data_IF_893979896278
#
_entry.id   IF_893979896278
#
_cell.length_a   1.000
_cell.length_b   1.000
_cell.length_c   1.000
_cell.angle_alpha   90.00
_cell.angle_beta   90.00
_cell.angle_gamma   90.00
#
_symmetry.space_group_name_H-M   'P 1'
#
loop_
_entity.id
_entity.type
_entity.pdbx_description
1 polymer ?
#
# COMPACT_ATOMS: atom_id res chain seq x y z
N UNK A 1 -7.72 -23.19 26.38
CA UNK A 1 -8.22 -21.63 26.49
C UNK A 1 -8.51 -21.49 25.71
N UNK A 2 -10.06 -20.22 25.73
CA UNK A 2 -10.86 -19.33 24.63
C UNK A 2 -9.91 -19.06 23.67
N UNK A 3 -10.17 -19.55 22.53
CA UNK A 3 -9.37 -18.68 20.86
C UNK A 3 -9.73 -17.05 21.14
N UNK A 4 -8.98 -16.58 21.24
CA UNK A 4 -9.03 -14.87 20.32
C UNK A 4 -9.63 -14.68 19.03
N UNK A 5 -10.90 -14.46 18.78
CA UNK A 5 -11.26 -14.10 17.87
C UNK A 5 -11.12 -13.12 17.32
N UNK A 6 -10.70 -13.16 15.68
CA UNK A 6 -10.03 -12.02 14.99
C UNK A 6 -10.27 -12.25 13.46
N UNK A 7 -11.00 -10.64 13.61
CA UNK A 7 -11.67 -11.03 12.22
C UNK A 7 -11.14 -9.56 11.22
N UNK A 8 -10.42 -10.06 10.34
CA UNK A 8 -9.54 -9.11 9.47
C UNK A 8 -10.87 -8.81 7.98
N UNK A 9 -10.90 -7.56 7.74
CA UNK A 9 -11.79 -6.86 7.05
C UNK A 9 -10.65 -5.54 6.04
N UNK A 10 -10.20 -6.46 4.78
CA UNK A 10 -9.18 -5.58 3.71
C UNK A 10 -10.28 -5.58 2.58
N UNK A 11 -10.08 -4.96 1.53
CA UNK A 11 -10.48 -4.78 0.37
C UNK A 11 -9.56 -5.62 -0.75
N UNK A 12 -10.30 -6.19 -1.53
CA UNK A 12 -9.27 -7.52 -2.36
C UNK A 12 -8.56 -6.14 -4.13
N UNK A 13 -7.97 -5.48 -2.98
CA UNK A 13 -6.40 -4.60 -3.57
C UNK A 13 -5.15 -5.08 -3.33
N UNK A 14 -4.14 -5.35 -4.14
CA UNK A 14 -3.38 -6.02 -3.91
C UNK A 14 -2.22 -5.21 -2.25
N UNK A 15 -2.42 -3.38 -2.50
CA UNK A 15 -1.59 -2.99 -2.22
C UNK A 15 -2.05 -2.98 -0.90
N UNK A 16 -3.04 -3.44 -0.31
CA UNK A 16 -4.02 -3.15 0.76
C UNK A 16 -4.02 -4.44 1.36
N UNK A 17 -4.37 -5.85 0.68
CA UNK A 17 -5.19 -6.47 1.44
C UNK A 17 -3.36 -7.54 1.70
N UNK A 18 -2.12 -7.70 0.87
CA UNK A 18 -1.34 -8.27 1.28
C UNK A 18 -0.38 -7.89 2.28
N UNK A 19 -0.09 -6.53 2.61
CA UNK A 19 0.53 -6.10 3.39
C UNK A 19 -0.24 -6.32 4.75
N UNK A 20 -1.17 -6.28 4.86
CA UNK A 20 -2.27 -6.55 6.39
C UNK A 20 -2.16 -7.92 6.17
N UNK A 21 -2.14 -9.24 5.42
CA UNK A 21 -1.99 -10.62 5.47
C UNK A 21 -0.45 -10.86 5.88
N UNK A 22 0.69 -10.01 5.22
CA UNK A 22 1.66 -10.46 5.84
C UNK A 22 2.02 -10.35 7.14
N UNK A 23 1.31 -9.16 7.83
CA UNK A 23 1.52 -8.96 9.27
C UNK A 23 0.87 -10.00 10.23
N UNK A 24 -0.38 -10.26 9.80
CA UNK A 24 -0.78 -11.18 10.05
C UNK A 24 -1.01 -13.05 10.03
N UNK A 25 -0.03 -13.30 8.71
CA UNK A 25 0.41 -14.74 8.33
C UNK A 25 0.98 -15.24 9.41
N UNK A 26 1.92 -14.79 10.43
CA UNK A 26 2.40 -15.41 11.63
C UNK A 26 1.55 -16.10 12.32
N UNK A 27 0.20 -15.11 12.82
CA UNK A 27 -0.14 -15.47 14.03
C UNK A 27 -1.64 -16.61 13.24
N UNK A 28 -1.19 -17.30 12.50
CA UNK A 28 -2.10 -18.17 11.74
C UNK A 28 -1.49 -19.44 12.49
N UNK A 29 -0.42 -19.65 12.92
CA UNK A 29 0.19 -20.58 13.06
C UNK A 29 0.35 -21.04 14.89
N UNK A 30 -0.47 -19.62 15.55
CA UNK A 30 -0.91 -19.60 16.94
C UNK A 30 -1.87 -20.24 17.27
N UNK A 31 -1.94 -21.53 18.20
CA UNK A 31 -3.39 -21.50 18.34
C UNK A 31 -4.19 -21.22 19.01
N UNK A 32 -3.62 -20.14 19.48
CA UNK A 32 -4.52 -18.95 20.58
C UNK A 32 -5.62 -17.80 19.82
N UNK A 33 -5.56 -18.20 18.63
CA UNK A 33 -5.88 -17.17 17.61
C UNK A 33 -6.98 -18.05 17.03
N UNK A 34 -7.98 -17.52 16.60
CA UNK A 34 -9.16 -17.80 15.38
C UNK A 34 -9.27 -16.32 14.07
N UNK A 35 -8.68 -16.86 13.50
CA UNK A 35 -8.26 -15.10 12.38
C UNK A 35 -9.39 -15.73 11.12
N UNK A 36 -10.61 -14.97 10.80
CA UNK A 36 -11.28 -15.14 9.87
C UNK A 36 -10.65 -14.35 8.88
N UNK A 37 -11.16 -14.25 7.72
CA UNK A 37 -10.57 -12.87 6.59
C UNK A 37 -11.49 -12.15 5.62
N UNK A 38 -12.14 -11.45 5.32
CA UNK A 38 -13.14 -10.76 5.00
C UNK A 38 -12.03 -9.59 3.05
N UNK A 39 -13.11 -10.36 2.50
CA UNK A 39 -12.34 -9.53 1.17
C UNK A 39 -13.19 -10.37 0.03
N UNK A 40 -12.91 -9.77 -1.20
CA UNK A 40 -13.44 -10.30 -2.58
C UNK A 40 -13.00 -11.40 -2.81
N UNK A 41 -14.14 -12.02 -3.76
CA UNK A 41 -13.80 -12.99 -4.02
C UNK A 41 -12.69 -13.62 -4.98
N UNK A 42 -12.27 -12.90 -5.88
CA UNK A 42 -10.87 -12.22 -6.65
C UNK A 42 -9.82 -12.84 -6.00
N UNK A 43 -9.46 -12.29 -4.66
CA UNK A 43 -8.41 -13.32 -3.85
C UNK A 43 -8.93 -14.05 -3.07
N UNK A 44 -9.83 -15.04 -3.22
CA UNK A 44 -9.91 -15.69 -2.30
C UNK A 44 -8.82 -16.74 -2.36
N UNK A 45 -8.56 -17.55 -3.61
CA UNK A 45 -7.95 -18.73 -3.49
C UNK A 45 -6.45 -18.56 -3.22
N UNK A 46 -5.79 -17.24 -3.40
CA UNK A 46 -4.39 -16.60 -3.14
C UNK A 46 -4.25 -16.56 -1.54
N UNK A 47 -5.60 -15.70 -1.18
CA UNK A 47 -5.53 -15.79 0.43
C UNK A 47 -5.66 -17.32 1.13
N UNK A 48 -6.51 -17.76 0.52
CA UNK A 48 -6.84 -19.75 1.56
C UNK A 48 -5.51 -19.82 1.18
N UNK A 49 -4.49 -20.17 0.39
CA UNK A 49 -2.85 -20.17 0.09
C UNK A 49 -2.28 -20.36 1.15
N UNK A 50 -2.34 -19.46 1.98
CA UNK A 50 -1.75 -18.67 3.09
C UNK A 50 -2.05 -19.16 4.02
N UNK A 51 -3.46 -19.98 4.40
CA UNK A 51 -3.82 -20.41 5.51
C UNK A 51 -5.19 -20.02 6.00
N UNK A 52 -5.34 -18.57 5.41
CA UNK A 52 -6.31 -17.65 6.11
C UNK A 52 -7.88 -18.44 5.54
N UNK A 53 -8.22 -18.45 6.92
CA UNK A 53 -10.37 -18.69 6.88
C UNK A 53 -10.79 -17.25 5.85
N UNK A 54 -11.28 -17.71 4.60
CA UNK A 54 -11.81 -16.29 4.07
C UNK A 54 -13.66 -16.21 3.73
N UNK A 55 -13.82 -15.48 4.32
CA UNK A 55 -15.18 -15.19 3.77
C UNK A 55 -15.75 -13.89 3.11
N UNK A 56 -16.37 -14.44 2.14
CA UNK A 56 -16.16 -13.72 0.77
C UNK A 56 -17.07 -12.29 0.75
N UNK A 57 -16.79 -11.05 0.64
CA UNK A 57 -17.29 -10.18 0.60
C UNK A 57 -17.72 -9.26 -0.76
N UNK A 58 -18.42 -9.05 -0.87
CA UNK A 58 -18.93 -7.94 -2.43
C UNK A 58 -19.31 -9.50 -3.73
N UNK A 59 -19.65 -10.73 -3.36
CA UNK A 59 -19.98 -11.87 -4.32
C UNK A 59 -21.04 -11.07 -4.95
N UNK A 60 -21.08 -11.52 -6.00
CA UNK A 60 -21.75 -10.91 -7.28
C UNK A 60 -21.56 -9.09 -7.96
N UNK A 61 -21.16 -8.84 -6.69
CA UNK A 61 -20.09 -7.32 -7.38
C UNK A 61 -19.21 -7.12 -7.53
N UNK A 62 -18.33 -7.62 -8.08
CA UNK A 62 -17.02 -7.60 -8.62
C UNK A 62 -17.06 -6.67 -9.67
N UNK A 63 -17.67 -6.83 -10.51
CA UNK A 63 -17.15 -5.78 -11.91
C UNK A 63 -18.00 -4.29 -11.10
N UNK A 64 -18.85 -4.26 -10.43
CA UNK A 64 -18.69 -2.85 -9.66
C UNK A 64 -17.77 -2.31 -8.62
N UNK A 65 -16.94 -3.43 -8.53
CA UNK A 65 -16.15 -3.08 -7.56
C UNK A 65 -14.87 -2.63 -8.36
N UNK A 66 -14.58 -3.32 -9.71
CA UNK A 66 -13.32 -3.09 -10.55
C UNK A 66 -13.54 -1.94 -10.99
N UNK A 67 -15.12 -1.30 -11.25
CA UNK A 67 -15.35 -0.37 -11.81
C UNK A 67 -15.22 0.90 -11.25
N UNK A 68 -15.01 0.67 -9.72
CA UNK A 68 -14.61 1.79 -8.39
C UNK A 68 -13.38 2.18 -8.28
N UNK A 69 -12.85 0.82 -8.66
CA UNK A 69 -11.12 0.54 -7.86
C UNK A 69 -10.11 0.88 -9.23
N UNK A 70 -10.65 0.71 -10.78
CA UNK A 70 -9.91 0.77 -11.05
C UNK A 70 -10.14 2.02 -12.08
N UNK A 71 -9.18 3.26 -11.88
CA UNK A 71 -9.13 4.09 -13.37
C UNK A 71 -8.69 4.00 -14.44
N UNK A 72 -9.03 4.15 -15.94
CA UNK A 72 -8.67 4.18 -17.22
C UNK A 72 -7.67 5.72 -17.52
N UNK A 73 -7.95 6.15 -16.19
CA UNK A 73 -6.97 7.42 -16.57
C UNK A 73 -6.73 8.24 -15.36
N UNK A 74 -5.75 9.39 -15.47
CA UNK A 74 -5.49 9.81 -14.17
C UNK A 74 -6.46 10.47 -13.89
N UNK A 75 -6.24 10.58 -12.16
CA UNK A 75 -7.77 11.22 -11.32
C UNK A 75 -7.47 12.67 -11.47
N UNK A 76 -8.72 12.75 -11.97
CA UNK A 76 -9.49 13.98 -12.34
C UNK A 76 -10.49 14.47 -10.76
N UNK A 77 -10.68 15.99 -10.37
CA UNK A 77 -11.35 15.99 -9.12
C UNK A 77 -12.88 15.14 -9.82
N UNK A 78 -13.64 15.13 -11.23
CA UNK A 78 -14.93 14.98 -11.03
C UNK A 78 -14.83 12.99 -11.51
N UNK A 79 -14.05 12.71 -11.59
CA UNK A 79 -13.58 11.21 -11.44
C UNK A 79 -13.34 10.71 -10.30
N UNK A 80 -12.21 11.14 -9.71
CA UNK A 80 -12.64 11.05 -8.64
C UNK A 80 -13.67 11.21 -7.11
N UNK A 81 -14.59 12.26 -7.24
CA UNK A 81 -16.09 11.92 -6.92
C UNK A 81 -16.78 10.93 -7.28
N UNK A 82 -16.61 10.38 -8.59
CA UNK A 82 -17.62 9.52 -9.00
C UNK A 82 -17.31 8.18 -8.57
N UNK A 83 -15.89 8.29 -8.51
CA UNK A 83 -15.12 6.67 -8.05
C UNK A 83 -15.43 6.62 -6.49
N UNK A 84 -15.49 8.06 -5.78
CA UNK A 84 -16.37 7.77 -4.18
C UNK A 84 -17.36 7.33 -4.11
N UNK A 85 -18.32 7.92 -5.29
CA UNK A 85 -19.61 8.36 -4.48
C UNK A 85 -19.83 6.62 -5.23
N UNK A 86 -18.83 5.82 -6.31
CA UNK A 86 -19.92 4.50 -6.16
C UNK A 86 -18.90 3.97 -5.35
N UNK A 87 -17.98 4.15 -4.26
CA UNK A 87 -17.55 3.54 -3.42
C UNK A 87 -18.43 2.98 -2.22
N UNK A 88 -19.03 4.29 -1.89
CA UNK A 88 -20.38 4.53 -0.60
C UNK A 88 -21.70 3.50 -0.86
N UNK A 89 -21.71 2.89 -2.58
CA UNK A 89 -22.67 1.96 -2.11
C UNK A 89 -22.24 0.59 -2.06
N UNK A 90 -21.17 0.72 -2.54
CA UNK A 90 -20.44 -0.90 -2.10
C UNK A 90 -20.01 -0.57 -0.36
N UNK A 91 -19.60 0.29 0.32
CA UNK A 91 -19.86 0.57 1.62
C UNK A 91 -21.14 0.06 2.69
N UNK A 92 -22.47 0.26 1.94
CA UNK A 92 -23.36 -0.39 2.03
C UNK A 92 -23.92 -1.76 2.35
N UNK A 93 -23.26 -2.38 1.27
CA UNK A 93 -23.41 -3.78 1.28
C UNK A 93 -23.05 -4.53 1.76
N UNK A 94 -20.98 -4.01 2.24
CA UNK A 94 -20.38 -4.70 2.83
C UNK A 94 -20.55 -4.68 4.27
N UNK A 95 -21.06 -3.26 5.03
CA UNK A 95 -21.67 -3.25 6.05
C UNK A 95 -22.54 -3.92 6.40
N UNK A 96 -23.65 -4.06 5.46
CA UNK A 96 -24.61 -5.48 6.06
C UNK A 96 -24.24 -6.89 6.24
N UNK A 97 -23.37 -7.19 5.22
CA UNK A 97 -22.81 -8.56 5.12
C UNK A 97 -21.97 -8.73 6.68
N UNK A 98 -21.19 -7.80 6.73
CA UNK A 98 -20.77 -7.46 8.37
C UNK A 98 -21.21 -7.49 9.54
N UNK A 99 -22.55 -6.65 9.75
CA UNK A 99 -23.94 -7.15 10.64
C UNK A 99 -23.79 -8.12 10.66
N UNK A 100 -24.19 -8.43 9.80
CA UNK A 100 -24.87 -10.19 9.98
C UNK A 100 -24.36 -11.24 10.50
N UNK A 101 -22.70 -11.44 9.62
CA UNK A 101 -22.02 -11.87 10.67
C UNK A 101 -21.45 -11.77 11.62
N UNK A 102 -21.15 -10.77 12.16
CA UNK A 102 -20.49 -10.50 13.39
C UNK A 102 -22.13 -10.35 14.82
N UNK A 103 -23.72 -10.46 13.89
CA UNK A 103 -24.53 -10.57 14.75
C UNK A 103 -24.20 -12.56 15.10
N UNK A 104 -23.75 -13.06 14.61
CA UNK A 104 -23.95 -14.38 14.75
C UNK A 104 -22.55 -15.03 15.29
N UNK A 105 -21.52 -14.36 14.87
CA UNK A 105 -20.14 -14.95 14.93
C UNK A 105 -19.37 -13.75 15.75
N UNK A 106 -19.62 -12.65 16.10
CA UNK A 106 -19.11 -12.13 16.64
C UNK A 106 -17.92 -11.95 17.70
N UNK A 107 -16.42 -11.23 16.68
CA UNK A 107 -15.00 -11.20 16.78
C UNK A 107 -14.70 -11.00 18.55
N UNK A 108 -13.92 -11.09 19.15
CA UNK A 108 -13.12 -10.70 20.35
C UNK A 108 -12.14 -8.90 19.65
N UNK A 109 -12.09 -8.80 18.74
CA UNK A 109 -10.92 -7.75 17.85
C UNK A 109 -11.51 -7.84 16.68
N UNK A 110 -11.72 -6.68 16.04
CA UNK A 110 -11.49 -6.12 14.07
C UNK A 110 -10.34 -6.11 14.08
N UNK A 111 -9.48 -6.15 12.51
CA UNK A 111 -8.68 -5.72 11.76
C UNK A 111 -9.26 -5.29 10.62
N UNK A 112 -8.73 -3.80 10.52
CA UNK A 112 -9.53 -3.24 9.60
C UNK A 112 -8.59 -2.30 8.43
N UNK A 113 -8.03 -2.62 7.23
CA UNK A 113 -7.40 -1.66 6.41
C UNK A 113 -7.99 -0.60 6.08
N UNK A 114 -7.27 0.42 6.19
CA UNK A 114 -7.72 2.04 6.21
C UNK A 114 -8.79 2.39 4.98
N UNK A 115 -8.76 1.98 3.95
CA UNK A 115 -9.75 1.79 3.06
C UNK A 115 -10.77 1.68 3.52
N UNK A 116 -11.37 -0.30 4.15
CA UNK A 116 -12.10 -0.09 4.06
C UNK A 116 -13.28 0.40 5.24
N UNK A 117 -13.73 1.46 4.75
CA UNK A 117 -14.48 2.00 5.92
C UNK A 117 -15.93 1.26 6.95
N UNK A 118 -16.27 0.62 5.53
CA UNK A 118 -17.49 -0.41 6.78
C UNK A 118 -16.92 -1.13 7.73
N UNK A 119 -16.12 -1.60 7.80
CA UNK A 119 -15.19 -2.58 8.75
C UNK A 119 -15.05 -1.75 9.84
N UNK A 120 -14.62 -0.40 10.00
CA UNK A 120 -14.69 0.24 10.97
C UNK A 120 -16.22 0.74 11.67
N UNK A 121 -16.62 1.48 10.81
CA UNK A 121 -18.24 1.93 10.87
C UNK A 121 -19.31 0.36 12.08
N UNK A 122 -18.98 -0.38 11.52
CA UNK A 122 -19.76 -1.92 11.62
C UNK A 122 -18.93 -1.96 13.45
N UNK A 123 -17.44 -2.22 13.65
CA UNK A 123 -16.61 -2.41 14.90
C UNK A 123 -17.74 -0.97 15.85
N UNK A 124 -17.37 0.06 15.43
CA UNK A 124 -18.01 1.37 15.86
C UNK A 124 -19.42 0.99 16.68
N UNK A 125 -20.32 0.76 15.71
CA UNK A 125 -21.78 0.33 15.81
C UNK A 125 -21.87 -0.91 16.95
N UNK A 126 -21.45 -1.97 16.47
CA UNK A 126 -21.76 -3.08 17.69
C UNK A 126 -20.69 -2.73 18.60
N UNK A 127 -19.82 -2.17 19.31
CA UNK A 127 -18.90 -1.75 20.49
C UNK A 127 -17.86 -2.86 20.40
N UNK A 128 -16.91 -3.50 18.92
CA UNK A 128 -16.25 -4.55 18.84
C UNK A 128 -15.12 -2.93 18.69
N UNK A 129 -13.72 -3.81 19.95
CA UNK A 129 -12.82 -3.06 19.53
C UNK A 129 -11.85 -3.55 18.44
N UNK A 130 -11.58 -2.45 17.84
CA UNK A 130 -10.61 -2.39 16.30
C UNK A 130 -9.38 -1.94 16.47
N UNK A 131 -8.59 -2.36 15.37
CA UNK A 131 -7.10 -1.50 14.69
C UNK A 131 -7.46 -1.45 13.39
N UNK A 132 -6.87 -0.35 13.02
CA UNK A 132 -6.65 -0.09 11.48
C UNK A 132 -5.53 -0.11 11.17
N UNK A 133 -5.01 -0.97 10.11
CA UNK A 133 -3.76 -1.35 9.38
C UNK A 133 -3.77 -0.14 7.63
N UNK A 134 -2.15 0.93 7.91
CA UNK A 134 -2.23 1.23 7.22
C UNK A 134 -1.36 1.34 6.39
N UNK A 135 -1.00 1.11 5.24
CA UNK A 135 -0.18 0.25 4.52
C UNK A 135 0.17 2.04 3.52
N UNK A 136 -0.74 2.92 3.47
CA UNK A 136 -0.53 4.29 3.14
C UNK A 136 -0.38 5.46 3.71
N UNK A 137 0.36 5.96 4.91
CA UNK A 137 0.81 6.72 5.56
C UNK A 137 0.24 7.91 5.16
N UNK A 138 0.58 8.22 3.81
CA UNK A 138 0.03 9.79 2.94
C UNK A 138 -1.57 9.64 3.09
N UNK A 139 -2.49 8.82 3.42
CA UNK A 139 -3.38 9.36 3.62
C UNK A 139 -4.58 9.99 4.82
N UNK A 140 -3.57 9.51 5.82
CA UNK A 140 -3.88 10.30 7.26
C UNK A 140 -3.36 11.72 6.76
N UNK A 141 -4.60 12.48 7.78
CA UNK A 141 -4.38 14.04 8.03
C UNK A 141 -3.41 14.41 9.15
N UNK A 142 -1.92 14.97 8.99
CA UNK A 142 -1.26 15.27 10.32
C UNK A 142 -1.14 16.79 10.39
N UNK A 143 -0.80 17.06 11.26
CA UNK A 143 -1.53 18.73 12.14
C UNK A 143 -0.12 19.65 11.68
N UNK A 144 0.94 19.03 11.31
CA UNK A 144 2.23 19.93 10.32
C UNK A 144 2.70 18.99 9.80
N UNK A 145 3.62 19.27 8.77
CA UNK A 145 4.65 18.86 7.54
C UNK A 145 3.76 18.68 6.13
N UNK A 146 3.99 17.53 5.48
CA UNK A 146 3.37 17.32 4.02
C UNK A 146 1.93 16.94 4.06
N UNK A 147 0.94 17.52 3.46
CA UNK A 147 -0.46 17.38 3.68
C UNK A 147 -0.36 15.76 2.56
N UNK A 148 -1.81 15.56 3.33
CA UNK A 148 -2.60 14.19 2.63
C UNK A 148 -3.03 14.47 1.37
N UNK A 149 -3.20 13.88 0.29
CA UNK A 149 -3.34 13.98 -0.66
C UNK A 149 -3.18 14.80 -1.76
N UNK A 150 -1.58 15.54 -1.49
CA UNK A 150 -1.32 16.96 -2.57
C UNK A 150 0.08 16.11 -2.74
N UNK A 151 0.38 14.73 -2.66
CA UNK A 151 1.72 14.18 -3.44
C UNK A 151 2.68 15.08 -3.64
N UNK A 152 4.32 14.64 -3.23
CA UNK A 152 5.45 14.89 -3.59
C UNK A 152 5.60 16.11 -2.89
N UNK A 153 4.81 16.88 -1.90
CA UNK A 153 5.65 17.93 -1.14
C UNK A 153 6.60 17.33 -0.20
N UNK A 154 7.73 17.66 -0.63
CA UNK A 154 8.87 17.32 0.48
C UNK A 154 9.32 18.09 1.88
N UNK A 155 10.39 17.97 2.25
CA UNK A 155 10.70 18.45 3.79
C UNK A 155 11.14 20.00 3.20
N UNK A 156 10.27 21.40 3.72
CA UNK A 156 9.92 22.48 3.35
C UNK A 156 11.73 23.24 3.72
N UNK A 157 11.91 24.21 2.26
CA UNK A 157 13.36 23.88 2.30
C UNK A 157 12.76 25.95 3.15
N UNK A 158 11.73 26.89 2.80
CA UNK A 158 11.88 28.24 3.18
C UNK A 158 10.65 28.07 3.96
N UNK A 159 10.13 29.50 3.99
CA UNK A 159 8.95 30.06 4.44
C UNK A 159 8.21 30.10 3.38
N UNK A 160 8.28 30.06 2.35
CA UNK A 160 6.83 30.07 1.37
C UNK A 160 6.58 28.55 1.45
N UNK A 161 7.62 27.44 1.31
CA UNK A 161 6.96 26.02 1.46
C UNK A 161 6.03 25.75 2.54
N UNK A 162 6.63 25.97 3.44
CA UNK A 162 5.86 26.46 4.97
C UNK A 162 4.22 26.57 4.66
N UNK A 163 4.57 27.77 4.21
CA UNK A 163 2.95 28.65 3.92
C UNK A 163 2.08 27.41 2.94
N UNK A 164 2.69 26.89 1.97
CA UNK A 164 2.34 26.38 0.91
C UNK A 164 1.71 24.69 1.71
N UNK A 165 2.52 24.20 2.42
CA UNK A 165 1.96 23.00 3.10
C UNK A 165 1.15 23.29 3.79
N UNK A 166 1.10 24.72 4.69
CA UNK A 166 0.11 24.79 5.68
C UNK A 166 -1.52 25.37 4.96
N UNK A 167 -1.54 25.55 3.97
CA UNK A 167 -2.32 26.22 3.16
C UNK A 167 -3.00 24.76 2.00
N UNK A 168 -2.40 24.00 1.94
CA UNK A 168 -2.23 22.84 1.51
C UNK A 168 -3.06 21.65 2.35
N UNK A 169 -2.76 21.59 3.47
CA UNK A 169 -3.55 20.86 4.41
C UNK A 169 -4.85 21.33 4.77
N UNK A 170 -4.95 22.78 5.25
CA UNK A 170 -5.96 23.52 5.15
C UNK A 170 -7.52 22.94 3.66
N UNK A 171 -6.71 22.86 2.81
CA UNK A 171 -7.51 22.67 1.56
C UNK A 171 -8.17 21.13 1.71
N UNK A 172 -7.13 20.46 2.04
CA UNK A 172 -7.71 18.97 2.13
C UNK A 172 -8.52 18.76 3.09
N UNK A 173 -8.69 19.34 4.44
CA UNK A 173 -9.22 18.87 5.39
C UNK A 173 -10.53 19.92 5.05
N UNK A 174 -10.74 20.80 4.01
CA UNK A 174 -11.99 21.54 4.00
C UNK A 174 -12.86 20.21 3.09
N UNK A 175 -11.89 20.18 1.65
CA UNK A 175 -12.24 19.34 0.80
C UNK A 175 -13.00 17.87 1.36
N UNK A 176 -12.33 17.23 2.10
CA UNK A 176 -12.77 16.25 2.74
C UNK A 176 -14.14 16.34 3.72
N UNK A 177 -14.30 17.61 4.71
CA UNK A 177 -15.59 18.62 5.07
C UNK A 177 -17.13 18.44 3.75
N UNK A 178 -16.25 19.22 2.88
CA UNK A 178 -17.08 19.15 1.66
C UNK A 178 -17.62 18.07 1.09
N UNK A 179 -16.98 17.03 0.63
CA UNK A 179 -17.23 15.95 0.35
C UNK A 179 -18.11 14.63 1.34
N UNK A 180 -17.76 14.96 2.77
CA UNK A 180 -18.73 14.48 4.10
C UNK A 180 -20.26 14.90 3.81
N UNK A 181 -20.08 16.18 3.48
CA UNK A 181 -21.46 17.14 3.79
C UNK A 181 -21.94 16.58 1.89
N UNK A 182 -21.27 16.47 1.21
CA UNK A 182 -22.22 16.05 -0.08
C UNK A 182 -22.98 14.56 0.08
N UNK A 183 -22.23 13.57 1.10
CA UNK A 183 -22.15 12.41 0.69
C UNK A 183 -23.25 12.06 2.65
N UNK A 184 -23.52 13.07 2.94
CA UNK A 184 -24.04 13.01 4.36
C UNK A 184 -25.06 12.26 4.45
N UNK A 185 -26.32 11.88 3.70
CA UNK A 185 -27.52 11.24 3.64
C UNK A 185 -27.14 9.81 3.33
N UNK A 186 -25.96 9.39 2.69
CA UNK A 186 -25.72 7.76 2.23
C UNK A 186 -25.10 7.80 3.39
N UNK A 187 -23.92 8.56 4.15
CA UNK A 187 -23.63 7.93 5.63
C UNK A 187 -24.44 8.46 6.99
N UNK A 188 -25.85 8.71 6.53
CA UNK A 188 -26.92 8.76 8.24
C UNK A 188 -27.26 7.98 8.94
N UNK A 189 -26.98 6.62 8.14
CA UNK A 189 -27.24 5.24 8.31
C UNK A 189 -26.38 5.30 9.72
N UNK A 190 -25.24 5.82 9.72
CA UNK A 190 -24.11 5.27 10.58
C UNK A 190 -23.62 6.63 11.59
N UNK A 191 -24.47 7.31 11.77
CA UNK A 191 -24.17 8.57 12.72
C UNK A 191 -22.96 8.89 12.33
N UNK A 192 -22.14 8.97 11.23
CA UNK A 192 -20.65 9.10 10.83
C UNK A 192 -20.31 10.42 10.87
N UNK A 193 -19.44 11.28 11.74
CA UNK A 193 -19.05 12.25 11.89
C UNK A 193 -17.45 12.50 11.22
N UNK A 194 -16.91 12.76 10.28
CA UNK A 194 -15.71 12.98 10.05
C UNK A 194 -14.73 13.27 11.12
N UNK A 195 -15.11 13.72 11.71
CA UNK A 195 -14.12 14.32 12.79
C UNK A 195 -14.72 14.30 14.01
N UNK A 196 -13.40 13.78 15.11
CA UNK A 196 -13.93 14.00 16.82
C UNK A 196 -13.65 14.74 17.10
N UNK A 197 -14.74 15.81 17.97
CA UNK A 197 -14.29 16.37 18.93
C UNK A 197 -12.96 17.20 19.38
N UNK A 198 -11.92 16.14 18.98
CA UNK A 198 -10.16 17.00 19.54
C UNK A 198 -10.13 17.14 18.21
N UNK A 199 -10.54 16.79 17.21
CA UNK A 199 -10.32 17.06 15.47
C UNK A 199 -9.49 15.76 14.27
N UNK A 200 -9.35 14.75 14.90
CA UNK A 200 -8.64 13.62 14.61
C UNK A 200 -9.90 13.07 13.88
N UNK A 201 -10.19 12.36 12.84
CA UNK A 201 -10.05 11.28 11.64
C UNK A 201 -10.98 10.30 12.12
N UNK A 202 -12.20 9.99 12.37
CA UNK A 202 -12.72 8.89 12.68
C UNK A 202 -13.12 7.86 12.04
N UNK A 203 -12.75 7.84 10.64
CA UNK A 203 -12.49 7.05 9.61
C UNK A 203 -11.07 5.49 10.05
N UNK A 204 -10.52 6.31 10.88
CA UNK A 204 -9.73 5.29 11.71
C UNK A 204 -10.03 5.08 12.96
N UNK A 205 -9.37 4.19 13.49
CA UNK A 205 -9.34 3.37 14.65
C UNK A 205 -9.05 4.22 15.63
N UNK A 206 -10.24 4.74 16.90
CA UNK A 206 -9.04 5.64 18.11
C UNK A 206 -8.55 5.03 18.73
N UNK A 207 -8.32 4.11 18.80
CA UNK A 207 -7.39 3.08 19.73
C UNK A 207 -6.24 2.43 19.10
N UNK A 208 -5.94 2.16 18.22
CA UNK A 208 -4.48 2.02 17.20
C UNK A 208 -4.31 2.11 15.90
N UNK A 209 -3.74 2.98 15.38
CA UNK A 209 -3.53 2.51 13.53
C UNK A 209 -2.08 1.90 13.33
N UNK A 210 -1.82 0.93 12.81
CA UNK A 210 -0.60 0.13 12.62
C UNK A 210 -0.30 0.70 11.72
N UNK A 211 0.56 1.65 11.22
CA UNK A 211 1.21 2.02 10.24
C UNK A 211 2.07 1.40 9.58
N UNK A 212 2.27 0.50 8.39
CA UNK A 212 3.03 -0.88 7.79
C UNK A 212 4.20 0.00 6.74
N UNK A 213 5.34 0.51 7.62
CA UNK A 213 6.03 1.01 6.77
C UNK A 213 7.16 1.42 8.02
N UNK A 214 8.17 2.34 7.29
CA UNK A 214 9.57 2.41 8.16
C UNK A 214 9.36 4.38 8.69
N UNK A 215 9.09 4.60 9.89
CA UNK A 215 9.42 6.08 10.70
C UNK A 215 10.58 6.79 10.03
N UNK A 216 12.10 6.01 9.84
CA UNK A 216 13.14 6.59 9.11
C UNK A 216 13.09 6.78 7.82
N UNK A 217 12.42 6.78 7.14
CA UNK A 217 11.78 7.20 5.58
C UNK A 217 10.73 7.98 5.76
N UNK A 218 10.08 8.50 6.61
CA UNK A 218 9.00 8.97 6.80
C UNK A 218 8.91 11.01 6.86
N UNK A 219 8.64 11.90 5.95
CA UNK A 219 8.85 13.16 6.59
C UNK A 219 7.94 13.50 7.87
N UNK A 220 8.71 15.07 8.16
CA UNK A 220 8.34 15.40 9.39
C UNK A 220 7.02 15.68 9.43
N UNK A 221 6.39 14.60 10.00
CA UNK A 221 4.80 14.99 9.97
C UNK A 221 4.30 14.65 11.57
N UNK A 222 3.32 15.32 11.93
CA UNK A 222 2.45 14.98 13.39
C UNK A 222 1.26 13.93 13.29
N UNK A 223 1.69 12.95 13.48
CA UNK A 223 0.69 11.68 13.39
C UNK A 223 -0.19 11.49 14.44
N UNK A 224 -1.44 11.70 14.84
CA UNK A 224 -1.51 11.16 16.35
C UNK A 224 -1.55 9.74 17.07
N UNK A 225 -1.57 10.10 18.29
CA UNK A 225 -0.69 9.67 19.58
C UNK A 225 -1.03 8.13 19.49
N UNK A 226 -2.07 7.45 19.08
CA UNK A 226 -2.35 6.17 18.88
C UNK A 226 -2.08 5.43 17.66
N UNK A 227 -0.85 6.19 16.76
CA UNK A 227 -0.33 5.54 15.40
C UNK A 227 0.82 5.51 15.80
N UNK A 228 0.96 4.23 15.54
CA UNK A 228 2.69 3.42 15.72
C UNK A 228 3.11 2.73 14.22
N UNK A 229 4.40 2.70 14.65
CA UNK A 229 5.00 1.82 13.27
C UNK A 229 5.03 0.68 13.34
N UNK A 230 4.59 -0.30 12.60
CA UNK A 230 4.84 -1.64 12.80
C UNK A 230 6.23 -2.31 11.69
N UNK A 231 7.02 -1.37 10.83
CA UNK A 231 7.50 -2.05 10.08
C UNK A 231 7.34 -1.88 8.66
N UNK A 232 7.89 -2.21 7.83
CA UNK A 232 7.65 -2.23 6.55
C UNK A 232 7.08 -3.65 5.85
N UNK A 233 6.34 -4.16 5.27
CA UNK A 233 6.08 -5.44 4.83
C UNK A 233 6.56 -5.70 4.34
N UNK A 234 7.66 -7.03 4.58
CA UNK A 234 8.77 -7.71 4.36
C UNK A 234 8.66 -8.73 3.53
N UNK A 235 7.37 -9.50 3.61
CA UNK A 235 6.68 -10.78 2.91
C UNK A 235 5.94 -10.17 1.63
N UNK A 236 5.84 -10.55 0.26
CA UNK A 236 4.71 -10.88 -0.65
C UNK A 236 4.44 -12.25 -0.06
N UNK A 237 3.15 -12.31 0.36
CA UNK A 237 1.94 -13.78 0.50
C UNK A 237 1.75 -13.85 -1.06
N UNK A 238 2.57 -14.08 -1.76
CA UNK A 238 2.22 -14.94 -3.09
C UNK A 238 2.28 -16.43 -3.21
N UNK A 239 1.95 -16.73 -3.71
CA UNK A 239 1.44 -18.01 -4.39
C UNK A 239 2.74 -18.57 -5.11
N UNK A 240 3.49 -19.44 -4.25
CA UNK A 240 4.80 -19.61 -4.84
C UNK A 240 4.09 -20.59 -6.26
N UNK A 241 3.86 -19.85 -7.61
CA UNK A 241 3.72 -19.91 -8.78
C UNK A 241 5.30 -20.28 -9.19
N UNK A 242 5.67 -21.27 -10.13
CA UNK A 242 7.18 -21.43 -10.58
C UNK A 242 7.11 -20.34 -11.56
N UNK A 243 8.13 -19.53 -11.60
CA UNK A 243 8.70 -18.60 -12.61
C UNK A 243 10.06 -18.58 -12.71
N UNK A 244 10.39 -19.74 -14.11
CA UNK A 244 11.26 -19.78 -14.49
C UNK A 244 12.05 -19.13 -15.03
N UNK A 245 12.48 -17.76 -14.66
CA UNK A 245 13.48 -16.85 -15.12
C UNK A 245 15.12 -17.06 -14.66
N UNK A 246 15.46 -17.55 -15.45
CA UNK A 246 17.23 -17.84 -15.31
C UNK A 246 17.76 -16.51 -15.15
N UNK A 247 18.20 -15.88 -14.46
CA UNK A 247 19.12 -14.65 -14.37
C UNK A 247 20.44 -14.45 -14.55
N UNK A 248 21.05 -16.14 -14.46
CA UNK A 248 22.19 -16.17 -14.60
C UNK A 248 22.80 -16.24 -16.07
N UNK A 249 22.05 -16.75 -17.38
CA UNK A 249 22.40 -16.38 -18.28
C UNK A 249 22.91 -14.70 -18.81
N UNK A 250 22.63 -13.91 -18.28
CA UNK A 250 23.56 -12.84 -18.42
C UNK A 250 24.23 -12.28 -17.26
N UNK A 251 25.35 -12.55 -17.28
CA UNK A 251 26.53 -12.86 -16.06
C UNK A 251 27.26 -11.54 -16.49
N UNK A 252 27.50 -10.96 -17.18
CA UNK A 252 27.89 -9.61 -17.80
C UNK A 252 27.18 -8.59 -17.76
N UNK A 253 26.16 -8.45 -17.29
CA UNK A 253 24.89 -7.11 -17.71
C UNK A 253 24.18 -7.15 -16.20
N UNK A 254 24.28 -5.43 -16.14
CA UNK A 254 23.65 -4.99 -14.64
C UNK A 254 21.76 -5.28 -14.86
N UNK A 255 21.44 -5.74 -13.67
CA UNK A 255 20.07 -6.66 -14.00
C UNK A 255 18.78 -5.26 -13.26
N UNK A 256 18.09 -4.82 -13.99
CA UNK A 256 17.15 -3.86 -14.25
C UNK A 256 16.08 -4.45 -14.24
N UNK A 257 14.82 -4.43 -12.80
CA UNK A 257 13.36 -4.88 -12.53
C UNK A 257 12.94 -3.33 -13.16
N UNK A 258 12.25 -3.70 -13.97
CA UNK A 258 10.99 -2.40 -14.45
C UNK A 258 9.87 -2.87 -14.23
N UNK A 259 9.22 -1.88 -13.02
CA UNK A 259 7.61 -2.41 -13.18
C UNK A 259 6.67 -1.45 -12.45
N UNK A 260 5.16 -1.51 -13.02
CA UNK A 260 4.42 -0.28 -12.83
C UNK A 260 3.35 -1.36 -11.44
N UNK A 261 3.64 -2.64 -11.00
CA UNK A 261 2.90 -3.02 -10.39
C UNK A 261 1.88 -4.29 -10.88
N UNK A 262 0.50 -4.09 -9.91
CA UNK A 262 -0.37 -4.68 -10.62
C UNK A 262 -1.62 -4.01 -11.11
N UNK A 263 -2.05 -2.99 -10.95
CA UNK A 263 -2.64 -1.51 -11.02
C UNK A 263 -2.01 -0.80 -12.33
N UNK A 264 -2.57 0.28 -12.65
CA UNK A 264 -1.97 1.19 -13.80
C UNK A 264 -1.94 0.46 -14.80
N UNK A 265 -2.62 -0.06 -15.40
CA UNK A 265 -3.46 -1.05 -16.76
C UNK A 265 -2.33 0.42 -18.13
N UNK A 266 -3.34 1.30 -17.40
CA UNK A 266 -2.86 2.46 -18.69
C UNK A 266 -1.74 3.08 -18.89
N UNK A 267 -0.44 2.49 -17.94
CA UNK A 267 0.94 3.44 -17.77
C UNK A 267 1.58 2.35 -18.37
N UNK A 268 1.51 1.00 -18.47
CA UNK A 268 2.28 -0.06 -19.11
C UNK A 268 2.90 0.13 -20.01
N UNK A 269 2.38 0.44 -21.17
CA UNK A 269 2.88 0.72 -22.45
C UNK A 269 3.72 1.64 -22.23
N UNK A 270 3.63 2.92 -21.81
CA UNK A 270 4.45 4.33 -21.63
C UNK A 270 5.87 3.53 -21.03
N UNK A 271 5.62 2.57 -19.65
CA UNK A 271 6.72 2.36 -18.87
C UNK A 271 7.49 1.56 -20.14
N UNK A 272 6.68 0.21 -21.00
CA UNK A 272 7.63 -0.09 -22.33
C UNK A 272 8.58 0.70 -22.84
N UNK A 273 7.47 1.37 -23.41
CA UNK A 273 8.24 2.93 -24.53
C UNK A 273 9.52 3.11 -23.66
N UNK A 274 9.52 3.16 -22.07
CA UNK A 274 10.53 4.57 -21.65
C UNK A 274 11.71 2.98 -21.07
N UNK A 275 11.40 1.97 -21.22
CA UNK A 275 12.58 0.59 -20.55
C UNK A 275 13.16 0.22 -22.22
N UNK A 276 12.67 0.51 -23.06
CA UNK A 276 12.73 0.29 -24.80
C UNK A 276 14.43 1.62 -25.03
N UNK A 277 14.38 2.65 -24.77
CA UNK A 277 14.55 3.66 -25.35
C UNK A 277 16.00 3.60 -23.79
N UNK A 278 16.01 3.47 -22.87
CA UNK A 278 16.72 3.00 -21.60
C UNK A 278 17.68 1.90 -22.32
N UNK A 279 17.35 0.65 -22.98
CA UNK A 279 18.08 -0.46 -23.31
C UNK A 279 18.92 0.12 -24.61
N UNK A 280 18.73 0.76 -24.91
CA UNK A 280 19.58 1.51 -26.44
C UNK A 280 20.59 2.42 -25.91
N UNK A 281 20.20 2.80 -24.96
CA UNK A 281 21.20 3.98 -24.27
C UNK A 281 22.63 3.07 -23.56
N UNK A 282 22.05 1.72 -22.99
CA UNK A 282 22.85 1.19 -22.19
C UNK A 282 22.92 -0.57 -22.29
N UNK A 283 23.60 -0.90 -23.37
CA UNK A 283 23.95 -2.20 -23.62
C UNK A 283 24.28 -3.21 -22.46
N UNK A 284 25.10 -2.59 -21.26
CA UNK A 284 26.00 -3.24 -20.57
C UNK A 284 24.61 -3.51 -19.22
N UNK A 285 23.56 -3.09 -19.42
CA UNK A 285 22.41 -3.49 -18.67
C UNK A 285 21.28 -4.56 -19.11
N UNK A 286 20.63 -5.39 -18.43
CA UNK A 286 19.74 -5.79 -19.07
C UNK A 286 17.94 -5.40 -18.29
N UNK A 287 17.24 -5.49 -18.98
CA UNK A 287 15.95 -4.80 -18.39
C UNK A 287 14.75 -5.65 -18.19
N UNK A 288 14.45 -6.30 -17.51
CA UNK A 288 13.05 -7.31 -17.30
C UNK A 288 12.16 -6.21 -16.63
N UNK A 289 11.03 -5.88 -17.77
CA UNK A 289 10.01 -5.10 -17.61
C UNK A 289 8.52 -6.24 -17.14
N UNK A 290 8.16 -6.14 -15.99
CA UNK A 290 7.09 -7.47 -15.67
C UNK A 290 5.43 -6.40 -15.97
N UNK A 291 4.60 -6.99 -16.75
CA UNK A 291 3.24 -6.75 -16.96
C UNK A 291 2.40 -6.99 -15.89
N UNK A 292 3.38 -7.72 -14.75
CA UNK A 292 2.45 -7.71 -12.88
C UNK A 292 0.93 -8.38 -13.17
N UNK A 293 0.50 -9.46 -14.48
CA UNK A 293 -0.01 -10.21 -14.32
C UNK A 293 0.04 -11.60 -13.90
N UNK A 294 0.20 -11.68 -12.67
CA UNK A 294 -0.07 -13.04 -11.83
C UNK A 294 -1.30 -13.97 -12.41
N UNK A 295 -0.95 -14.99 -11.85
CA UNK A 295 -1.87 -16.14 -12.37
C UNK A 295 -2.36 -16.95 -13.18
N UNK A 296 -1.45 -16.44 -14.38
CA UNK A 296 -1.10 -17.23 -15.46
C UNK A 296 -0.15 -17.59 -15.79
N UNK A 297 -0.08 -18.52 -16.79
CA UNK A 297 1.21 -19.24 -16.96
C UNK A 297 2.34 -17.90 -17.36
N UNK A 298 3.52 -17.98 -17.00
CA UNK A 298 4.63 -17.82 -17.05
C UNK A 298 4.82 -17.70 -18.91
N UNK A 299 5.29 -16.10 -18.92
CA UNK A 299 5.67 -16.17 -20.15
C UNK A 299 7.28 -15.18 -20.15
N UNK A 300 7.87 -15.65 -21.06
CA UNK A 300 9.28 -14.42 -20.82
C UNK A 300 9.48 -14.58 -22.65
N UNK A 301 9.07 -13.13 -23.08
CA UNK A 301 9.61 -12.49 -24.49
C UNK A 301 11.02 -11.19 -24.32
N UNK A 302 11.84 -11.78 -25.41
CA UNK A 302 12.63 -10.86 -25.38
C UNK A 302 12.58 -10.00 -26.66
N UNK A 303 12.22 -9.13 -26.74
CA UNK A 303 12.00 -7.88 -27.30
C UNK A 303 12.75 -6.82 -27.83
N UNK A 304 14.19 -7.12 -26.85
CA UNK A 304 15.82 -6.69 -27.67
C UNK A 304 16.92 -7.52 -27.42
N UNK A 305 17.89 -7.39 -27.63
CA UNK A 305 19.04 -8.46 -26.56
C UNK A 305 19.31 -8.26 -25.56
N UNK A 306 18.89 -6.92 -25.04
CA UNK A 306 19.25 -6.99 -23.55
C UNK A 306 17.70 -6.08 -22.63
N UNK A 307 16.64 -6.58 -23.45
CA UNK A 307 15.03 -6.06 -22.77
C UNK A 307 14.53 -7.30 -23.03
N UNK A 308 13.78 -7.94 -21.58
CA UNK A 308 13.11 -9.14 -21.95
C UNK A 308 11.55 -8.34 -21.28
N UNK A 309 10.43 -8.81 -21.44
CA UNK A 309 9.10 -8.90 -21.09
C UNK A 309 8.51 -10.05 -20.38
N UNK A 310 8.21 -10.32 -19.24
CA UNK A 310 7.84 -11.31 -18.13
C UNK A 310 6.14 -11.02 -17.80
N UNK A 311 5.30 -11.74 -17.68
CA UNK A 311 4.50 -11.66 -17.53
C UNK A 311 4.29 -11.32 -15.78
N UNK A 312 5.02 -11.43 -14.70
CA UNK A 312 5.07 -11.54 -13.68
C UNK A 312 5.87 -12.05 -12.91
N UNK A 313 6.39 -11.29 -12.03
CA UNK A 313 8.10 -11.72 -11.14
C UNK A 313 7.30 -11.73 -9.57
N UNK A 314 7.94 -12.68 -8.55
CA UNK A 314 7.50 -12.60 -7.43
C UNK A 314 8.74 -11.84 -6.91
N UNK A 315 8.24 -10.95 -6.53
CA UNK A 315 9.13 -9.45 -5.68
C UNK A 315 10.73 -10.10 -4.89
N UNK A 316 9.59 -11.11 -3.85
CA UNK A 316 10.72 -11.90 -2.78
C UNK A 316 12.10 -12.39 -3.80
N UNK A 317 11.89 -13.37 -5.00
CA UNK A 317 12.36 -13.94 -4.81
C UNK A 317 13.58 -13.37 -5.69
N UNK A 318 13.04 -12.39 -6.84
CA UNK A 318 13.84 -11.73 -8.05
C UNK A 318 14.50 -9.87 -7.08
N UNK A 319 13.84 -9.45 -6.61
CA UNK A 319 14.36 -7.94 -6.35
C UNK A 319 15.93 -8.37 -5.61
N UNK A 320 15.53 -9.50 -4.94
CA UNK A 320 17.69 -9.39 -4.02
C UNK A 320 18.26 -9.49 -5.24
N UNK A 321 18.09 -10.45 -6.46
CA UNK A 321 18.81 -10.34 -7.75
C UNK A 321 19.54 -9.91 -8.35
N UNK A 322 18.28 -8.74 -8.59
CA UNK A 322 18.43 -7.16 -9.24
C UNK A 322 19.62 -6.36 -8.83
N UNK A 323 20.47 -5.52 -9.84
CA UNK A 323 21.31 -4.47 -9.63
C UNK A 323 20.65 -3.35 -9.04
N UNK A 324 19.24 -3.06 -9.74
CA UNK A 324 18.46 -1.46 -9.55
C UNK A 324 16.98 -1.79 -9.72
N UNK A 325 16.29 -0.97 -9.29
CA UNK A 325 14.62 -1.14 -9.58
C UNK A 325 14.40 0.02 -10.27
N UNK A 326 13.46 -0.10 -11.41
CA UNK A 326 12.54 1.19 -11.69
C UNK A 326 11.14 1.10 -11.57
N UNK A 327 10.87 1.82 -10.82
CA UNK A 327 9.07 1.57 -10.53
C UNK A 327 8.42 2.89 -10.21
N UNK A 328 6.88 2.66 -9.96
CA UNK A 328 5.97 3.70 -10.06
C UNK A 328 5.86 4.25 -8.77
N UNK A 329 6.77 3.70 -7.46
CA UNK A 329 6.28 4.43 -6.58
C UNK A 329 5.10 4.07 -5.04
N UNK A 330 4.36 2.86 -5.76
CA UNK A 330 3.88 1.87 -5.04
C UNK A 330 4.93 1.72 -3.55
N UNK A 331 3.71 1.86 -2.12
CA UNK A 331 4.16 1.21 -0.90
C UNK A 331 4.56 0.23 -1.14
N UNK A 332 4.83 -1.04 -1.68
CA UNK A 332 5.18 -2.51 -1.31
C UNK A 332 6.52 -2.29 -1.87
N UNK A 333 7.06 -1.98 -3.40
CA UNK A 333 7.75 -2.36 -3.95
C UNK A 333 9.04 -1.22 -3.60
N UNK A 334 8.71 -0.25 -3.07
CA UNK A 334 9.37 0.89 -2.13
C UNK A 334 9.81 0.54 -1.34
N UNK A 335 9.13 -0.18 -0.18
CA UNK A 335 10.18 -1.18 0.85
C UNK A 335 10.89 -2.38 0.52
N UNK A 336 10.20 -3.08 -0.68
CA UNK A 336 11.28 -3.78 -1.10
C UNK A 336 12.54 -3.88 -1.60
N UNK A 337 12.38 -2.55 -2.18
CA UNK A 337 13.64 -2.05 -2.29
C UNK A 337 15.19 -1.87 -1.19
N UNK A 338 13.94 -0.76 -0.31
CA UNK A 338 14.99 -0.77 0.97
C UNK A 338 15.39 -2.40 1.78
N UNK A 339 14.32 -3.13 2.06
CA UNK A 339 14.68 -4.53 2.58
C UNK A 339 15.83 -5.06 1.77
N UNK A 340 15.62 -5.46 1.10
CA UNK A 340 16.88 -5.77 -0.13
C UNK A 340 18.24 -5.24 -0.38
N UNK A 341 18.16 -3.88 0.08
CA UNK A 341 18.99 -2.98 -0.44
C UNK A 341 18.80 -2.47 -2.02
N UNK A 342 18.00 -2.48 -2.58
CA UNK A 342 18.41 -2.35 -3.67
C UNK A 342 18.17 -0.51 -4.51
N UNK A 343 18.99 0.47 -4.92
CA UNK A 343 18.47 1.51 -5.27
C UNK A 343 17.43 1.54 -6.37
N UNK A 344 16.97 2.64 -6.36
CA UNK A 344 15.38 2.34 -6.85
C UNK A 344 15.79 3.90 -7.91
N UNK A 345 14.94 4.12 -8.92
CA UNK A 345 14.38 4.77 -9.67
C UNK A 345 13.05 4.95 -9.80
N UNK A 346 12.26 6.28 -9.49
CA UNK A 346 11.09 6.39 -9.26
C UNK A 346 10.17 7.09 -10.15
N UNK A 347 9.64 6.61 -11.16
CA UNK A 347 8.40 7.17 -12.08
C UNK A 347 6.94 7.34 -11.28
N UNK A 348 6.78 8.28 -10.78
CA UNK A 348 5.77 8.43 -10.52
C UNK A 348 4.42 8.58 -11.09
N UNK A 349 3.15 7.98 -10.96
CA UNK A 349 1.99 8.07 -11.86
C UNK A 349 0.29 8.27 -11.60
N UNK A 350 0.31 7.88 -10.26
CA UNK A 350 -0.79 8.59 -9.71
C UNK A 350 -0.61 8.36 -8.04
N UNK A 351 -1.71 8.59 -7.18
CA UNK A 351 -2.19 8.47 -5.88
C UNK A 351 -0.59 9.03 -5.29
N UNK A 352 -0.68 7.79 -3.99
CA UNK A 352 0.47 8.73 -2.80
C UNK A 352 2.02 8.31 -3.69
N UNK A 353 1.91 7.66 -4.79
CA UNK A 353 3.45 7.37 -5.95
C UNK A 353 4.45 8.55 -5.60
N UNK A 354 3.64 9.67 -6.17
CA UNK A 354 4.75 10.86 -5.34
C UNK A 354 5.23 11.20 -4.35
N UNK A 355 4.19 10.74 -3.38
CA UNK A 355 5.26 11.02 -2.11
C UNK A 355 6.87 10.00 -1.89
N UNK A 356 5.87 8.53 -1.74
CA UNK A 356 6.88 7.67 -1.71
C UNK A 356 8.10 7.75 -2.45
N UNK A 357 8.38 8.40 -3.94
CA UNK A 357 9.38 9.00 -4.46
C UNK A 357 10.25 10.38 -4.06
N UNK A 358 9.20 11.33 -3.67
CA UNK A 358 9.99 12.24 -2.26
C UNK A 358 10.55 11.51 -1.35
N UNK A 359 9.53 10.92 -0.80
CA UNK A 359 10.31 10.14 0.71
C UNK A 359 11.97 9.72 0.24
N UNK A 360 12.00 8.62 -1.11
CA UNK A 360 13.30 7.81 -1.44
C UNK A 360 14.06 8.82 -2.19
N UNK A 361 14.07 10.20 -2.67
CA UNK A 361 15.03 11.09 -2.62
C UNK A 361 15.90 11.34 -1.70
N UNK A 362 14.65 11.87 -0.63
CA UNK A 362 15.08 12.85 0.29
C UNK A 362 15.69 11.76 1.71
N UNK A 363 15.47 10.45 1.62
CA UNK A 363 16.17 9.11 2.43
C UNK A 363 17.14 9.03 1.43
N UNK A 364 17.34 9.48 0.34
CA UNK A 364 19.05 9.27 -0.59
C UNK A 364 19.31 7.84 -1.09
N UNK A 365 17.83 7.01 -0.60
CA UNK A 365 17.96 5.80 -1.46
C UNK A 365 17.29 5.68 -2.99
N UNK A 366 16.68 6.20 -3.88
CA UNK A 366 16.65 6.45 -4.86
C UNK A 366 16.40 7.92 -5.00
N UNK A 367 16.16 8.26 -6.67
CA UNK A 367 16.30 9.14 -7.99
C UNK A 367 15.18 9.22 -8.23
N UNK A 368 14.24 10.16 -8.45
CA UNK A 368 13.23 10.18 -9.23
C UNK A 368 12.97 10.72 -10.60
N UNK A 369 12.22 10.87 -11.47
CA UNK A 369 12.10 11.31 -13.45
C UNK A 369 10.82 11.09 -13.21
N UNK A 370 9.87 12.26 -14.33
CA UNK A 370 8.87 12.50 -14.57
C UNK A 370 8.68 11.77 -16.00
N UNK A 371 7.54 10.89 -15.85
CA UNK A 371 7.34 9.28 -16.40
C UNK A 371 7.50 9.42 -17.69
N UNK A 372 6.84 10.90 -18.15
CA UNK A 372 6.90 11.26 -19.76
C UNK A 372 7.35 11.78 -20.30
N UNK A 373 8.93 11.78 -19.75
CA UNK A 373 10.16 12.50 -20.56
C UNK A 373 11.18 11.45 -20.48
N UNK A 374 11.75 10.78 -21.53
CA UNK A 374 12.68 10.29 -21.92
C UNK A 374 14.25 10.42 -21.56
N UNK A 375 14.43 11.98 -21.67
CA UNK A 375 15.81 12.67 -21.14
C UNK A 375 15.60 12.73 -20.27
N UNK A 376 14.57 13.35 -18.53
CA UNK A 376 14.83 13.24 -17.42
C UNK A 376 15.02 11.65 -16.97
N UNK A 377 14.53 10.74 -17.67
CA UNK A 377 14.19 9.43 -17.44
C UNK A 377 15.64 8.87 -17.21
N UNK A 378 16.32 8.94 -18.54
CA UNK A 378 18.07 8.48 -18.92
C UNK A 378 19.18 9.52 -18.45
N UNK A 379 18.68 10.67 -17.70
CA UNK A 379 19.72 11.43 -16.80
C UNK A 379 19.50 11.26 -15.26
N UNK A 380 18.49 10.18 -14.87
CA UNK A 380 18.08 9.94 -13.41
C UNK A 380 18.67 8.61 -13.56
N UNK A 381 18.82 7.89 -14.36
CA UNK A 381 19.18 6.46 -14.35
C UNK A 381 20.68 6.12 -14.67
N UNK A 382 21.23 7.66 -15.45
CA UNK A 382 22.61 7.62 -15.09
C UNK A 382 23.33 7.87 -14.23
N UNK A 383 22.43 9.21 -13.49
CA UNK A 383 23.03 9.08 -12.03
C UNK A 383 22.89 8.31 -11.19
N UNK A 384 21.89 6.97 -11.52
CA UNK A 384 21.65 5.97 -10.21
C UNK A 384 22.99 5.03 -10.79
N UNK A 385 23.07 5.06 -11.92
CA UNK A 385 24.26 3.96 -12.47
C UNK A 385 25.67 4.37 -11.61
N UNK A 386 25.91 6.13 -11.36
CA UNK A 386 27.18 6.43 -11.08
C UNK A 386 27.35 6.22 -9.52
N UNK A 387 26.20 6.26 -8.76
CA UNK A 387 26.61 6.50 -8.10
C UNK A 387 26.86 4.68 -7.17
N UNK A 388 28.02 4.96 -7.02
CA UNK A 388 28.48 3.52 -6.64
C UNK A 388 28.43 3.03 -4.96
N UNK A 389 28.21 3.92 -3.73
CA UNK A 389 27.93 3.62 -2.68
C UNK A 389 26.35 4.03 -2.17
N UNK A 390 26.34 3.25 -1.37
CA UNK A 390 24.44 3.65 -1.15
C UNK A 390 24.17 3.87 0.24
N UNK A 391 24.98 4.06 1.34
CA UNK A 391 25.22 4.53 2.92
C UNK A 391 23.83 4.52 3.33
N UNK A 392 22.98 5.10 2.88
CA UNK A 392 21.80 5.46 3.31
C UNK A 392 21.14 4.35 3.53
N UNK A 393 20.52 3.75 2.50
CA UNK A 393 20.24 2.67 1.89
C UNK A 393 20.09 1.13 3.08
N UNK A 394 21.45 1.21 3.08
CA UNK A 394 22.33 0.12 3.90
C UNK A 394 21.63 0.82 5.58
N UNK A 395 21.75 1.47 5.98
CA UNK A 395 21.14 2.22 7.31
C UNK A 395 19.68 1.84 7.25
N UNK A 396 18.76 2.42 6.31
CA UNK A 396 17.51 2.18 6.07
C UNK A 396 16.97 0.53 6.32
N UNK A 397 17.94 -0.14 5.41
CA UNK A 397 18.18 -2.21 5.42
C UNK A 397 18.09 -2.58 6.83
N UNK A 398 18.89 -2.21 7.61
CA UNK A 398 19.42 -2.22 8.72
C UNK A 398 17.97 -2.31 9.35
N UNK A 399 17.84 -0.70 9.65
CA UNK A 399 16.84 0.00 10.26
C UNK A 399 15.12 -1.34 10.18
N UNK A 400 15.27 -1.34 8.90
CA UNK A 400 13.89 -2.52 8.58
C UNK A 400 14.00 -3.56 9.64
N UNK A 401 15.16 -4.08 8.93
CA UNK A 401 15.26 -5.38 10.16
C UNK A 401 15.14 -5.70 11.57
N UNK A 402 15.33 -3.90 12.52
CA UNK A 402 14.66 -4.09 13.70
C UNK A 402 13.07 -4.26 13.86
N UNK A 403 12.36 -4.19 12.95
CA UNK A 403 10.92 -3.93 13.41
C UNK A 403 10.60 -5.38 13.04
N UNK A 404 9.92 -5.51 14.25
CA UNK A 404 8.31 -6.93 14.67
C UNK A 404 7.32 -6.48 14.50
N UNK A 405 6.81 -6.88 12.63
CA UNK A 405 5.42 -6.60 12.68
C UNK A 405 4.48 -7.15 13.50
N UNK A 406 4.64 -8.46 13.07
CA UNK A 406 3.11 -9.28 13.76
C UNK A 406 3.51 -9.18 15.56
N UNK A 407 4.77 -9.04 16.23
CA UNK A 407 5.04 -8.72 17.65
C UNK A 407 4.26 -7.18 18.54
N UNK A 408 4.04 -6.69 17.44
CA UNK A 408 3.84 -5.19 17.49
C UNK A 408 2.34 -5.45 17.71
N UNK A 409 1.96 -6.43 16.77
CA UNK A 409 0.05 -6.32 16.25
C UNK A 409 -0.31 -7.44 17.96
N UNK A 410 0.62 -8.04 18.09
CA UNK A 410 -0.01 -9.43 19.32
C UNK A 410 -0.08 -8.02 20.01
N UNK A 411 0.78 -7.19 20.49
CA UNK A 411 0.99 -6.43 21.70
C UNK A 411 -0.59 -5.54 21.39
N UNK A 412 -0.62 -5.13 20.03
CA UNK A 412 -1.87 -4.12 20.58
C UNK A 412 -3.14 -4.88 20.53
N UNK A 413 -3.08 -5.95 19.90
CA UNK A 413 -4.68 -6.90 20.20
C UNK A 413 -4.78 -7.07 21.76
N UNK A 414 -3.47 -7.85 22.28
CA UNK A 414 -3.72 -7.60 23.88
C UNK A 414 -4.35 -6.92 24.96
N UNK A 415 -3.46 -5.54 24.16
CA UNK A 415 -3.94 -4.80 25.16
C UNK A 415 -5.65 -4.07 24.58
N UNK A 416 -5.86 -4.28 23.46
CA UNK A 416 -7.26 -3.74 23.40
C UNK A 416 -8.14 -4.40 24.07
N UNK A 417 -8.02 -5.93 24.37
CA UNK A 417 -8.94 -6.35 25.20
C UNK A 417 -8.97 -6.60 26.66
N UNK A 418 -7.56 -6.23 27.25
CA UNK A 418 -7.22 -5.94 28.27
C UNK A 418 -8.26 -4.59 29.08
N UNK A 419 -7.79 -3.98 28.33
CA UNK A 419 -8.67 -2.42 28.31
C UNK A 419 -10.55 -2.89 28.51
N UNK A 420 -10.60 -3.45 27.65
CA UNK A 420 -12.29 -3.64 27.40
C UNK A 420 -12.52 -4.37 28.44
N UNK A 421 -12.01 -5.24 29.08
CA UNK A 421 -11.97 -6.08 30.09
C UNK A 421 -12.13 -5.17 31.24
N UNK A 422 -10.90 -4.08 31.32
CA UNK A 422 -11.51 -2.84 32.76
C UNK A 422 -12.68 -2.06 32.98
N UNK A 423 -13.09 -1.91 31.33
CA UNK A 423 -14.33 -1.28 31.21
C UNK A 423 -15.40 -1.79 31.69
N UNK A 424 -15.36 -3.19 31.64
CA UNK A 424 -17.01 -4.22 31.94
C UNK A 424 -17.15 -4.26 33.97
#
# INVERSE_FOLDING_TARGET
MKKIKIDVVALPLSGHLYPTMNLLAPLLQNPQYEIRLFTGPQKKAVTEAVGFQVLPILEGHVKEFEKAANNKEQLGIISAYRQLSASLDLINLVSDQLIQEWTNHCPDIAIVDFITLSGGLVAEQMGIPWITTMATQFAIETTDGSPCFFGGMGTPRNSWQVLQQFLARKITHLGKRIVTFLLRDRLRRYHFKLYSQKGQETIYSPYSILGIGMKEVELKRGFPKHYKWVGPSGASVEAVEDYPLDLSVFPNRKKVLVTCGTQLAWAKDNLLYQAKELAKAHPDCHFFVTRGVGGQPFKCENLMENLSVVSYLPYKEYIPQMDYVIHHGGAGIFYQCIIYGKPALILPHDYDQFDYAVRGVEAGVAFSAKRDSSKAIGQAFEELLAKENWPELETLRQAAQSYHPTEMLEREIHRLLEDKEKEK
#
